data_IF_751063380177
#
_entry.id   IF_751063380177
#
_cell.length_a   1.000
_cell.length_b   1.000
_cell.length_c   1.000
_cell.angle_alpha   90.00
_cell.angle_beta   90.00
_cell.angle_gamma   90.00
#
_symmetry.space_group_name_H-M   'P 1'
#
loop_
_entity.id
_entity.type
_entity.pdbx_description
1 polymer ?
#
# COMPACT_ATOMS: atom_id res chain seq x y z
N UNK A 1 7.45 -26.79 15.33
CA UNK A 1 7.76 -25.66 14.74
C UNK A 1 9.03 -24.96 15.31
N UNK A 2 9.86 -23.97 13.99
CA UNK A 2 11.20 -24.11 14.81
C UNK A 2 11.30 -22.40 15.29
N UNK A 3 12.15 -22.56 16.78
CA UNK A 3 11.89 -21.39 16.79
C UNK A 3 12.63 -19.95 16.36
N UNK A 4 12.82 -20.12 15.48
CA UNK A 4 13.03 -18.84 14.16
C UNK A 4 11.51 -18.71 13.51
N UNK A 5 10.42 -19.40 13.64
CA UNK A 5 9.07 -19.21 13.69
C UNK A 5 8.41 -18.33 14.21
N UNK A 6 8.74 -18.23 16.19
CA UNK A 6 8.41 -17.41 17.40
C UNK A 6 8.97 -16.22 16.99
N UNK A 7 9.77 -15.53 15.97
CA UNK A 7 10.20 -14.49 16.06
C UNK A 7 10.42 -13.63 14.38
N UNK A 8 9.55 -14.63 13.69
CA UNK A 8 9.34 -14.23 12.46
C UNK A 8 8.25 -12.95 12.53
N UNK A 9 8.33 -12.14 11.57
CA UNK A 9 7.29 -10.61 11.74
C UNK A 9 5.94 -11.66 10.81
N UNK A 10 4.94 -11.52 11.29
CA UNK A 10 3.62 -12.17 10.61
C UNK A 10 2.96 -11.09 10.42
N UNK A 11 3.52 -10.03 9.88
CA UNK A 11 2.55 -9.00 9.02
C UNK A 11 1.79 -9.40 7.79
N UNK A 12 2.28 -10.05 6.91
CA UNK A 12 2.29 -10.67 5.65
C UNK A 12 1.21 -11.79 6.20
N UNK A 13 1.14 -12.90 7.01
CA UNK A 13 0.38 -13.82 7.10
C UNK A 13 -0.82 -13.35 7.55
N UNK A 14 -1.26 -12.25 8.53
CA UNK A 14 -1.68 -11.48 9.06
C UNK A 14 -2.81 -10.78 8.00
N UNK A 15 -2.20 -10.51 6.99
CA UNK A 15 -2.57 -9.69 5.99
C UNK A 15 -3.17 -10.42 5.22
N UNK A 16 -2.53 -11.43 4.60
CA UNK A 16 -3.24 -12.36 3.80
C UNK A 16 -4.58 -13.02 4.35
N UNK A 17 -4.61 -13.92 5.33
CA UNK A 17 -5.86 -13.98 6.28
C UNK A 17 -7.06 -13.13 6.30
N UNK A 18 -6.82 -11.75 6.87
CA UNK A 18 -7.37 -10.59 6.67
C UNK A 18 -8.60 -10.20 4.80
N UNK A 19 -7.67 -10.77 3.97
CA UNK A 19 -7.84 -10.82 2.46
C UNK A 19 -8.70 -12.17 2.29
N UNK A 20 -8.40 -13.20 2.55
CA UNK A 20 -8.95 -14.44 2.78
C UNK A 20 -10.31 -14.31 3.27
N UNK A 21 -10.51 -13.51 4.84
CA UNK A 21 -12.43 -13.41 5.62
C UNK A 21 -12.68 -12.80 4.66
N UNK A 22 -12.38 -11.73 3.72
CA UNK A 22 -13.34 -11.00 2.98
C UNK A 22 -13.42 -11.45 1.49
N UNK A 23 -13.11 -12.80 1.23
CA UNK A 23 -13.25 -13.82 0.07
C UNK A 23 -12.35 -13.34 -0.83
N UNK A 24 -11.04 -12.80 -0.47
CA UNK A 24 -10.37 -12.18 -1.62
C UNK A 24 -9.63 -14.08 -2.13
N UNK A 25 -9.68 -13.99 -2.96
CA UNK A 25 -8.83 -15.31 -3.41
C UNK A 25 -7.14 -15.03 -3.71
N UNK A 26 -6.69 -15.37 -3.24
CA UNK A 26 -5.30 -15.25 -2.82
C UNK A 26 -4.17 -15.64 -2.56
N UNK A 27 -2.99 -15.79 -2.47
CA UNK A 27 -1.92 -16.98 -1.77
C UNK A 27 -0.87 -16.39 -1.50
N UNK A 28 0.12 -16.88 -0.62
CA UNK A 28 1.01 -17.02 -0.24
C UNK A 28 2.33 -17.46 -1.18
N UNK A 29 3.08 -16.71 -1.84
CA UNK A 29 4.25 -16.77 -2.58
C UNK A 29 5.36 -17.25 -2.27
N UNK A 30 6.00 -18.39 -2.80
CA UNK A 30 7.63 -18.96 -1.50
C UNK A 30 8.01 -17.47 -1.38
N UNK A 31 8.93 -17.83 -0.35
CA UNK A 31 9.90 -16.40 -0.28
C UNK A 31 11.18 -16.94 -0.94
N UNK A 32 11.74 -15.30 -1.38
CA UNK A 32 12.94 -15.60 -2.34
C UNK A 32 12.55 -15.39 -3.66
N UNK A 33 11.17 -14.79 -4.54
CA UNK A 33 10.93 -14.76 -5.43
C UNK A 33 10.85 -13.46 -5.80
N UNK A 34 11.56 -13.45 -6.77
CA UNK A 34 11.76 -11.45 -7.97
C UNK A 34 10.90 -10.68 -7.23
N UNK A 35 9.66 -11.00 -7.50
CA UNK A 35 8.49 -10.31 -7.03
C UNK A 35 9.02 -8.86 -5.50
N UNK A 36 9.35 -9.97 -4.55
CA UNK A 36 9.80 -9.49 -3.23
C UNK A 36 11.14 -8.53 -3.76
N UNK A 37 11.23 -8.02 -4.82
CA UNK A 37 12.50 -6.77 -5.18
C UNK A 37 11.88 -5.34 -5.81
N UNK A 38 10.71 -6.57 -6.46
CA UNK A 38 9.44 -5.12 -6.86
C UNK A 38 9.35 -3.72 -5.58
N UNK A 39 9.46 -3.03 -5.95
CA UNK A 39 9.11 -1.59 -5.28
C UNK A 39 9.89 -1.17 -4.08
N UNK A 40 11.24 -2.17 -4.09
CA UNK A 40 12.20 -2.39 -2.76
C UNK A 40 13.73 -1.86 -4.02
N UNK A 41 14.03 -0.97 -4.06
CA UNK A 41 15.57 -1.31 -5.02
C UNK A 41 16.23 -0.84 -3.86
N UNK A 42 16.40 -0.75 -2.57
CA UNK A 42 17.19 -0.54 -1.44
C UNK A 42 17.57 -2.07 -0.73
N UNK A 43 16.91 -2.97 -1.51
CA UNK A 43 16.97 -4.49 -0.82
C UNK A 43 16.61 -4.10 0.91
N UNK A 44 15.70 -3.89 0.89
CA UNK A 44 14.69 -3.07 2.65
C UNK A 44 13.54 -4.91 2.57
N UNK A 45 13.78 -4.80 4.20
CA UNK A 45 13.64 -6.79 4.55
C UNK A 45 11.60 -6.66 4.00
N UNK A 46 11.66 -7.21 2.86
CA UNK A 46 10.36 -7.67 1.98
C UNK A 46 9.65 -8.93 3.07
N UNK A 47 8.76 -8.48 3.26
CA UNK A 47 8.29 -9.80 4.45
C UNK A 47 7.55 -10.54 3.40
N UNK A 48 7.42 -10.54 2.17
CA UNK A 48 7.21 -11.59 1.27
C UNK A 48 5.89 -11.39 0.34
N UNK A 49 5.85 -11.77 -0.67
CA UNK A 49 4.67 -11.70 -1.43
C UNK A 49 3.40 -12.45 -1.35
N UNK A 50 2.26 -11.78 -1.33
CA UNK A 50 0.76 -12.49 -1.56
C UNK A 50 0.42 -12.11 -3.27
N UNK A 51 0.19 -12.82 -3.58
CA UNK A 51 -0.44 -13.38 -5.19
C UNK A 51 -1.82 -12.91 -5.41
N UNK A 52 -2.91 -12.74 -5.96
CA UNK A 52 -4.06 -12.30 -6.26
C UNK A 52 -4.21 -12.75 -7.59
N UNK A 53 -4.90 -13.98 -7.04
CA UNK A 53 -5.43 -14.80 -8.40
C UNK A 53 -6.88 -14.64 -8.68
N UNK A 54 -7.83 -13.81 -7.64
CA UNK A 54 -9.03 -13.28 -8.49
C UNK A 54 -8.68 -12.30 -9.85
N UNK A 55 -9.72 -12.16 -10.38
CA UNK A 55 -9.90 -10.77 -11.48
C UNK A 55 -10.14 -9.98 -10.64
N UNK A 56 -8.65 -9.42 -10.24
CA UNK A 56 -7.78 -7.98 -9.80
C UNK A 56 -7.26 -7.11 -10.96
N UNK A 57 -7.40 -6.46 -10.56
CA UNK A 57 -6.25 -5.25 -11.24
C UNK A 57 -4.81 -5.18 -10.52
N UNK A 58 -5.32 -5.33 -9.30
CA UNK A 58 -3.94 -5.75 -8.24
C UNK A 58 -3.80 -7.19 -8.59
N UNK A 59 -2.32 -7.73 -9.16
CA UNK A 59 -1.67 -8.83 -9.39
C UNK A 59 -0.99 -9.37 -8.11
N UNK A 60 -0.24 -8.33 -7.60
CA UNK A 60 0.81 -8.64 -5.91
C UNK A 60 0.66 -7.43 -5.30
N UNK A 61 1.13 -7.82 -4.10
CA UNK A 61 0.98 -7.60 -2.32
C UNK A 61 2.70 -7.45 -1.75
N UNK A 62 3.41 -6.41 -2.03
CA UNK A 62 4.39 -6.98 -1.67
C UNK A 62 4.60 -6.58 -0.16
N UNK A 63 5.06 -6.28 0.87
CA UNK A 63 4.76 -6.03 2.43
C UNK A 63 6.25 -5.41 2.57
N UNK A 64 6.66 -4.33 2.85
CA UNK A 64 8.04 -3.67 2.76
C UNK A 64 8.06 -3.06 4.34
N UNK A 65 8.73 -3.95 5.18
CA UNK A 65 9.46 -3.60 6.61
C UNK A 65 10.57 -2.42 6.16
N UNK A 66 10.29 -1.57 7.40
CA UNK A 66 11.36 -0.13 7.36
C UNK A 66 11.56 -0.63 8.60
N UNK A 67 13.06 -0.49 9.45
CA UNK A 67 13.25 -0.71 10.72
C UNK A 67 13.67 0.34 11.22
N UNK A 68 13.51 1.28 10.74
CA UNK A 68 13.71 2.50 11.59
C UNK A 68 14.79 2.56 12.34
N UNK A 69 15.21 3.82 12.30
CA UNK A 69 16.28 4.37 13.27
C UNK A 69 16.49 5.11 14.91
N UNK A 70 17.43 5.44 15.38
CA UNK A 70 17.04 6.12 16.83
C UNK A 70 16.16 7.19 16.80
N UNK A 71 15.91 7.66 15.93
CA UNK A 71 14.51 8.91 16.21
C UNK A 71 13.40 8.51 14.90
N UNK A 72 13.21 7.46 14.31
CA UNK A 72 12.62 6.82 13.16
C UNK A 72 12.18 5.25 13.44
N UNK A 73 10.57 5.34 13.98
CA UNK A 73 10.36 4.35 13.93
C UNK A 73 9.41 3.22 13.08
N UNK A 74 9.64 2.10 13.16
CA UNK A 74 9.43 1.01 12.17
C UNK A 74 8.18 1.35 11.60
N UNK A 75 7.92 1.07 9.93
CA UNK A 75 6.69 1.12 9.37
C UNK A 75 6.66 -0.06 8.87
N UNK A 76 5.65 0.15 8.18
CA UNK A 76 4.76 -1.33 7.00
C UNK A 76 4.53 -0.98 6.02
N UNK A 77 4.81 -0.94 4.92
CA UNK A 77 4.50 -0.15 3.63
C UNK A 77 3.75 -1.17 2.53
N UNK A 78 2.61 -1.56 2.26
CA UNK A 78 1.29 -2.38 1.37
C UNK A 78 1.53 -1.69 0.06
N UNK A 79 2.63 -2.53 -0.64
CA UNK A 79 2.91 -1.93 -2.27
C UNK A 79 1.75 -2.81 -2.94
N UNK A 80 0.27 -2.25 -3.62
CA UNK A 80 -0.11 -3.41 -4.37
C UNK A 80 -0.13 -2.70 -5.90
N UNK A 81 0.57 -4.26 -6.61
CA UNK A 81 1.09 -4.00 -7.62
C UNK A 81 -0.14 -4.00 -8.71
N UNK A 82 -0.38 -3.33 -9.86
CA UNK A 82 -1.16 -3.08 -10.58
C UNK A 82 -0.42 -2.91 -12.02
N UNK A 83 -0.32 -3.98 -12.60
CA UNK A 83 0.49 -3.98 -14.17
C UNK A 83 -0.87 -2.98 -15.22
N UNK A 84 0.46 -2.72 -15.93
CA UNK A 84 -0.19 -1.94 -16.92
C UNK A 84 0.93 -1.64 -18.12
N UNK A 85 0.64 -0.78 -19.47
CA UNK A 85 1.47 -0.42 -19.94
C UNK A 85 2.03 0.83 -19.75
N UNK A 86 2.84 1.57 -18.88
CA UNK A 86 3.06 2.83 -18.76
C UNK A 86 4.44 3.03 -18.96
N UNK A 87 5.25 4.77 -19.46
CA UNK A 87 5.80 4.84 -19.84
C UNK A 87 7.28 5.17 -18.28
N UNK A 88 7.88 4.41 -18.90
CA UNK A 88 9.35 4.28 -17.59
C UNK A 88 10.01 6.02 -18.10
N UNK A 89 9.78 6.62 -18.41
CA UNK A 89 10.47 7.86 -19.03
C UNK A 89 9.86 8.65 -17.46
N UNK A 90 11.05 9.72 -16.83
CA UNK A 90 10.95 10.68 -15.86
C UNK A 90 10.06 11.62 -16.04
N UNK A 91 9.88 11.74 -17.45
CA UNK A 91 8.87 12.86 -17.44
C UNK A 91 7.69 12.43 -17.60
N UNK A 92 7.55 11.21 -17.57
CA UNK A 92 5.96 11.27 -18.15
C UNK A 92 5.52 10.21 -16.75
N UNK A 93 6.14 10.28 -15.83
CA UNK A 93 5.28 9.33 -14.53
C UNK A 93 4.07 10.32 -14.31
N UNK A 94 2.88 9.10 -13.49
CA UNK A 94 2.19 9.88 -12.29
C UNK A 94 3.13 9.94 -10.73
N UNK A 95 2.72 10.49 -10.18
CA UNK A 95 2.17 10.72 -8.88
C UNK A 95 1.81 10.87 -8.28
N UNK A 96 0.96 10.18 -7.43
CA UNK A 96 -0.29 11.05 -6.61
C UNK A 96 -0.81 10.50 -5.36
N UNK A 97 -0.07 11.63 -4.41
CA UNK A 97 -0.49 11.19 -2.74
C UNK A 97 -1.60 11.97 -1.71
N UNK A 98 -1.88 11.15 -0.95
CA UNK A 98 -2.69 11.41 0.28
C UNK A 98 -1.76 12.43 1.11
N UNK A 99 -3.06 13.91 2.06
CA UNK A 99 -2.12 14.62 2.78
C UNK A 99 -3.13 14.48 3.62
N UNK A 100 -2.89 14.17 5.33
CA UNK A 100 -3.91 13.79 6.17
C UNK A 100 -3.69 15.21 7.13
N UNK A 101 -4.95 16.19 7.02
CA UNK A 101 -5.07 17.20 8.41
C UNK A 101 -5.48 16.80 9.77
N UNK A 102 -4.76 16.59 10.58
CA UNK A 102 -5.09 16.08 11.80
C UNK A 102 -5.48 17.31 12.48
N UNK A 103 -6.22 16.79 13.84
CA UNK A 103 -6.83 18.36 14.73
C UNK A 103 -5.60 18.26 15.47
N UNK A 104 -4.52 17.51 15.65
CA UNK A 104 -3.35 17.95 16.06
C UNK A 104 -2.36 17.05 15.70
N UNK A 105 -1.12 17.54 15.74
CA UNK A 105 -0.10 16.91 14.61
C UNK A 105 0.05 15.28 14.93
N UNK A 106 0.29 14.65 16.44
CA UNK A 106 0.62 13.78 16.59
C UNK A 106 -0.35 12.65 16.72
N UNK A 107 -1.32 12.92 17.44
CA UNK A 107 -2.39 12.32 18.76
C UNK A 107 -3.60 12.71 17.48
N UNK A 108 -3.68 13.80 16.94
CA UNK A 108 -5.44 13.91 16.31
C UNK A 108 -6.12 13.18 15.72
N UNK A 109 -7.25 13.07 15.80
CA UNK A 109 -8.38 12.46 14.18
C UNK A 109 -8.24 13.19 13.25
N UNK A 110 -7.64 12.72 12.36
CA UNK A 110 -7.83 13.30 10.66
C UNK A 110 -9.37 14.08 10.16
N UNK A 111 -9.08 15.22 10.31
CA UNK A 111 -10.11 16.18 9.74
C UNK A 111 -10.41 15.84 8.34
N UNK A 112 -9.13 16.38 7.43
CA UNK A 112 -9.52 16.27 6.36
C UNK A 112 -8.71 15.66 5.48
N UNK A 113 -8.83 14.84 4.32
CA UNK A 113 -7.87 14.41 3.28
C UNK A 113 -7.31 15.83 2.04
N UNK A 114 -6.00 15.62 1.95
CA UNK A 114 -5.60 16.69 0.46
C UNK A 114 -4.99 15.47 -0.40
N UNK A 115 -5.17 16.03 -1.45
CA UNK A 115 -4.13 15.40 -2.60
C UNK A 115 -3.46 16.46 -3.24
N UNK A 116 -2.22 15.31 -3.35
CA UNK A 116 -0.86 16.07 -4.09
C UNK A 116 -0.28 15.42 -4.98
N UNK A 117 -0.07 16.06 -6.25
CA UNK A 117 0.63 15.11 -7.50
C UNK A 117 1.55 15.73 -8.18
N UNK A 118 2.14 15.30 -8.71
CA UNK A 118 3.05 15.81 -10.12
C UNK A 118 2.00 16.18 -10.97
N UNK A 119 2.59 16.86 -12.22
CA UNK A 119 2.19 17.24 -13.34
C UNK A 119 1.65 16.21 -14.12
N UNK A 120 1.77 15.16 -14.48
CA UNK A 120 1.22 14.42 -15.60
C UNK A 120 -0.21 13.49 -14.35
N UNK A 121 0.15 13.55 -12.64
CA UNK A 121 -0.49 12.93 -11.73
C UNK A 121 -2.03 13.51 -11.36
N UNK A 122 -2.30 15.09 -12.09
CA UNK A 122 -3.09 15.59 -11.45
C UNK A 122 -4.92 15.61 -11.91
N UNK A 123 -4.75 14.38 -13.27
CA UNK A 123 -6.30 14.32 -13.46
C UNK A 123 -6.99 13.19 -12.46
N UNK A 124 -5.79 12.29 -12.64
CA UNK A 124 -5.90 11.09 -11.38
C UNK A 124 -5.90 11.47 -9.76
N UNK A 125 -5.50 12.72 -9.89
CA UNK A 125 -5.30 13.51 -8.02
C UNK A 125 -6.93 14.29 -7.94
N UNK A 126 -7.58 15.19 -8.89
CA UNK A 126 -8.72 15.61 -8.92
C UNK A 126 -9.76 14.75 -9.05
N UNK A 127 -9.81 13.62 -9.78
CA UNK A 127 -10.66 12.21 -9.94
C UNK A 127 -10.96 11.50 -8.01
N UNK A 128 -9.52 11.07 -7.58
CA UNK A 128 -9.43 11.04 -6.22
C UNK A 128 -9.99 12.38 -5.18
N UNK A 129 -9.95 12.74 -5.48
CA UNK A 129 -10.37 14.44 -4.55
C UNK A 129 -11.82 14.34 -4.60
N UNK A 130 -12.28 13.99 -5.77
CA UNK A 130 -13.97 14.04 -5.65
C UNK A 130 -14.69 12.40 -5.88
N UNK A 131 -13.66 11.33 -5.21
CA UNK A 131 -14.43 10.35 -4.83
C UNK A 131 -14.35 10.19 -3.14
N UNK A 132 -15.64 10.13 -2.35
CA UNK A 132 -15.91 10.15 -1.23
C UNK A 132 -15.41 8.75 -0.83
N UNK A 133 -14.89 7.38 -1.38
CA UNK A 133 -14.97 6.22 -0.50
C UNK A 133 -13.11 6.15 -1.03
N UNK A 134 -12.85 6.85 -2.03
CA UNK A 134 -11.04 6.98 -1.75
C UNK A 134 -10.64 7.74 -0.76
N UNK A 135 -11.12 8.95 -0.45
CA UNK A 135 -10.88 9.94 0.53
C UNK A 135 -11.12 9.20 1.95
N UNK A 136 -12.45 8.49 2.16
CA UNK A 136 -12.74 7.74 3.51
C UNK A 136 -11.76 6.45 3.53
N UNK A 137 -10.72 6.28 2.67
CA UNK A 137 -10.11 4.56 2.85
C UNK A 137 -8.85 5.57 3.22
N UNK A 138 -8.33 7.02 2.44
CA UNK A 138 -7.40 6.99 3.10
C UNK A 138 -7.14 7.64 4.50
N UNK A 139 -8.20 8.33 4.91
CA UNK A 139 -8.80 8.62 6.41
C UNK A 139 -8.67 7.36 7.39
N UNK A 140 -9.36 6.62 6.92
CA UNK A 140 -9.36 5.16 8.14
C UNK A 140 -8.38 4.36 8.02
N UNK A 141 -7.37 4.24 6.66
CA UNK A 141 -6.40 3.16 6.46
C UNK A 141 -5.55 3.90 6.81
N UNK A 142 -4.85 5.11 6.36
CA UNK A 142 -3.85 5.62 6.50
C UNK A 142 -3.18 6.48 5.23
N UNK A 143 -1.84 6.50 5.19
CA UNK A 143 -0.98 7.56 4.24
C UNK A 143 -1.48 6.56 2.86
N UNK A 144 -1.96 7.48 1.55
CA UNK A 144 -1.57 6.46 0.39
C UNK A 144 -0.95 7.23 -0.71
N UNK A 145 -0.06 6.45 -1.81
CA UNK A 145 0.43 7.24 -2.85
C UNK A 145 0.05 6.37 -3.84
N UNK A 146 0.05 6.85 -4.76
CA UNK A 146 0.17 6.13 -6.23
C UNK A 146 1.30 6.13 -7.48
N UNK A 147 2.01 5.48 -8.06
CA UNK A 147 2.99 6.01 -8.85
C UNK A 147 3.29 5.34 -10.00
N UNK A 148 3.62 5.85 -11.30
CA UNK A 148 4.01 4.86 -11.96
C UNK A 148 5.37 4.41 -12.53
N UNK A 149 6.48 5.17 -11.78
CA UNK A 149 7.39 5.05 -12.27
C UNK A 149 8.38 3.93 -11.19
N UNK A 150 8.75 3.24 -11.78
CA UNK A 150 9.36 2.18 -11.18
C UNK A 150 10.75 1.46 -12.01
N UNK A 151 11.62 0.66 -10.92
CA UNK A 151 13.34 0.02 -11.92
C UNK A 151 12.73 -0.74 -12.25
N UNK A 152 11.90 -2.09 -11.86
CA UNK A 152 12.21 -3.05 -12.34
C UNK A 152 10.55 -3.91 -12.70
N UNK A 153 9.60 -2.57 -12.80
CA UNK A 153 7.87 -2.65 -13.21
C UNK A 153 6.94 -1.87 -14.04
N UNK A 154 6.46 -2.18 -14.84
CA UNK A 154 6.06 -1.66 -15.90
C UNK A 154 4.09 -1.60 -14.93
N UNK A 155 3.66 -0.56 -14.70
CA UNK A 155 2.40 -0.16 -14.22
C UNK A 155 2.84 0.73 -12.92
N UNK A 156 1.43 0.96 -11.76
CA UNK A 156 1.57 1.55 -11.18
C UNK A 156 1.19 0.40 -9.67
N UNK A 157 2.26 1.32 -8.54
CA UNK A 157 2.13 0.82 -7.40
C UNK A 157 1.02 1.57 -6.55
N UNK A 158 0.10 1.14 -5.96
CA UNK A 158 -0.80 1.94 -4.86
C UNK A 158 -0.32 1.57 -3.27
N UNK A 159 0.71 2.45 -2.77
CA UNK A 159 1.38 2.23 -1.76
C UNK A 159 0.69 2.76 -0.13
N UNK A 160 0.45 1.58 0.27
CA UNK A 160 -0.50 2.35 1.98
C UNK A 160 0.37 2.08 2.72
N UNK A 161 0.57 2.77 3.84
CA UNK A 161 0.91 3.08 5.05
C UNK A 161 0.12 3.22 5.91
N UNK A 162 0.00 1.83 6.59
CA UNK A 162 -1.24 1.58 7.65
C UNK A 162 -1.38 2.30 9.00
N UNK A 163 -2.68 2.92 9.52
CA UNK A 163 -2.08 3.39 10.71
C UNK A 163 -2.02 2.93 11.91
N UNK A 164 -0.76 2.99 12.54
CA UNK A 164 -0.45 2.25 13.69
C UNK A 164 -0.96 2.12 14.70
N UNK A 165 -1.03 1.01 15.65
CA UNK A 165 -1.74 0.81 16.41
C UNK A 165 -1.51 1.88 17.77
N UNK A 166 -2.70 2.50 18.28
CA UNK A 166 -2.92 3.79 19.35
C UNK A 166 -1.83 3.17 20.54
N UNK A 167 -1.55 1.80 20.63
CA UNK A 167 -0.76 1.34 21.89
C UNK A 167 0.64 1.66 22.16
N UNK A 168 1.24 2.37 22.43
CA UNK A 168 2.85 2.70 22.20
C UNK A 168 3.96 1.59 22.18
N UNK A 169 3.69 0.49 22.99
CA UNK A 169 4.44 -0.80 23.36
C UNK A 169 4.37 -1.56 21.90
N UNK A 170 3.52 -1.28 21.21
CA UNK A 170 2.94 -2.50 20.19
C UNK A 170 3.30 -1.32 18.97
N UNK A 171 4.73 -1.94 18.28
CA UNK A 171 4.60 -0.74 17.02
C UNK A 171 4.18 -1.33 15.88
N UNK A 172 3.01 -2.59 16.08
CA UNK A 172 2.52 -3.06 15.00
C UNK A 172 1.78 -2.49 14.05
N UNK A 173 1.57 -2.14 12.77
CA UNK A 173 0.54 -1.70 12.08
C UNK A 173 -0.49 -2.01 12.48
N UNK A 174 -1.75 -1.28 12.27
CA UNK A 174 -3.57 -1.71 12.77
C UNK A 174 -3.96 -1.62 11.36
N UNK A 175 -3.54 -3.27 11.12
CA UNK A 175 -4.07 -4.12 9.59
C UNK A 175 -5.27 -4.56 9.89
N UNK A 176 -6.68 -3.38 9.48
CA UNK A 176 -8.03 -3.63 9.29
C UNK A 176 -8.08 -3.34 7.82
N UNK A 177 -8.61 -4.39 6.95
CA UNK A 177 -8.94 -4.58 5.31
C UNK A 177 -10.70 -5.00 5.35
N UNK A 178 -11.22 -4.15 4.99
CA UNK A 178 -12.82 -4.76 4.86
C UNK A 178 -13.15 -5.27 3.06
N UNK A 179 -14.25 -5.86 2.62
CA UNK A 179 -14.95 -5.58 1.41
C UNK A 179 -15.24 -4.07 0.91
N UNK A 180 -15.71 -3.38 1.67
CA UNK A 180 -15.43 -1.83 0.91
C UNK A 180 -14.12 -1.19 0.63
N UNK A 181 -13.11 -1.45 1.72
CA UNK A 181 -11.86 -0.86 1.30
C UNK A 181 -11.17 -1.75 0.27
N UNK A 182 -11.05 -2.97 -0.08
CA UNK A 182 -10.55 -3.77 -1.09
C UNK A 182 -11.66 -2.72 -2.32
N UNK A 183 -12.41 -3.41 -2.76
CA UNK A 183 -13.18 -2.58 -3.43
C UNK A 183 -12.74 -1.40 -3.90
N UNK A 184 -12.69 -0.47 -2.97
CA UNK A 184 -12.60 0.91 -3.48
C UNK A 184 -10.36 0.84 -3.75
N UNK A 185 -9.73 -0.23 -3.10
CA UNK A 185 -8.64 -0.40 -3.93
C UNK A 185 -8.41 -0.77 -5.10
N UNK A 186 -9.23 -1.53 -5.52
CA UNK A 186 -9.81 -2.04 -7.16
C UNK A 186 -10.20 -1.04 -7.59
N UNK A 187 -10.75 -0.35 -7.05
CA UNK A 187 -11.69 1.24 -8.20
C UNK A 187 -10.20 1.68 -8.13
N UNK A 188 -9.33 2.38 -7.36
CA UNK A 188 -8.10 3.09 -7.51
C UNK A 188 -7.12 2.43 -8.43
N UNK A 189 -7.32 0.96 -8.62
CA UNK A 189 -6.20 0.35 -9.60
C UNK A 189 -6.68 0.65 -11.17
N UNK A 190 -8.13 0.26 -11.13
CA UNK A 190 -8.99 0.45 -12.34
C UNK A 190 -8.77 2.27 -13.09
N UNK A 191 -8.81 3.38 -11.84
CA UNK A 191 -9.01 4.87 -12.17
C UNK A 191 -7.24 4.63 -12.69
N UNK A 192 -6.03 3.82 -12.49
CA UNK A 192 -4.60 4.24 -12.71
C UNK A 192 -4.67 3.49 -13.91
N UNK A 193 -5.42 2.23 -14.04
CA UNK A 193 -5.21 1.92 -15.76
C UNK A 193 -5.73 2.68 -16.81
N UNK A 194 -6.70 3.50 -16.55
CA UNK A 194 -8.11 4.42 -17.45
C UNK A 194 -7.15 5.93 -17.31
N UNK A 195 -5.52 6.00 -17.33
CA UNK A 195 -5.17 7.31 -17.39
C UNK A 195 -4.72 7.56 -18.81
#
# INVERSE_FOLDING_TARGET
>A
MSIKDLFRDKTRDIFHKKLTEINVDCSLSKRGVDEEKLFNPWHRASLGIITINSKSPIKYINIIKHFGGKNDPKRWWFYFAVPSKTSQHKEDYIEVKSLRKKSFPVIGNVKSIYWKSNKNGKILADKFKQDIDINSLSKKLGNLKVQSLHENFSGYSIELEFNRSPIPLISAPNISINQEQWTTLNKIAKLCIDQ
#
